data_IF_804189381063
#
_entry.id   IF_804189381063
#
_cell.length_a   1.000
_cell.length_b   1.000
_cell.length_c   1.000
_cell.angle_alpha   90.00
_cell.angle_beta   90.00
_cell.angle_gamma   90.00
#
_symmetry.space_group_name_H-M   'P 1'
#
loop_
_entity.id
_entity.type
_entity.pdbx_description
1 polymer ?
#
# COMPACT_ATOMS: atom_id res chain seq x y z
N UNK A 1 -2.69 -6.26 30.40
CA UNK A 1 -3.43 -6.57 29.08
C UNK A 1 -3.14 -7.64 27.70
N UNK A 2 -3.70 -8.39 27.36
CA UNK A 2 -2.57 -9.46 26.38
C UNK A 2 -3.24 -9.45 25.17
N UNK A 3 -3.26 -9.52 24.44
CA UNK A 3 -3.84 -9.42 22.85
C UNK A 3 -3.15 -10.72 22.41
N UNK A 4 -4.57 -11.35 21.13
CA UNK A 4 -4.72 -12.46 20.53
C UNK A 4 -5.23 -12.26 19.51
N UNK A 5 -4.69 -12.38 18.33
CA UNK A 5 -4.91 -12.44 16.88
C UNK A 5 -5.53 -13.88 16.13
N UNK A 6 -7.38 -13.39 15.75
CA UNK A 6 -7.50 -14.48 15.85
C UNK A 6 -8.54 -13.94 14.17
N UNK A 7 -8.60 -14.96 13.40
CA UNK A 7 -9.68 -14.42 12.40
C UNK A 7 -11.10 -14.76 12.42
N UNK A 8 -11.76 -13.88 12.25
CA UNK A 8 -13.37 -13.99 11.76
C UNK A 8 -13.55 -13.26 10.77
N UNK A 9 -15.08 -13.61 10.95
CA UNK A 9 -15.77 -13.16 9.25
C UNK A 9 -17.23 -11.95 10.20
N UNK A 10 -17.14 -10.84 9.57
CA UNK A 10 -18.62 -10.09 9.86
C UNK A 10 -19.33 -10.38 8.89
N UNK A 11 -20.29 -10.83 9.73
CA UNK A 11 -21.61 -10.59 9.11
C UNK A 11 -22.52 -9.53 8.36
N UNK A 12 -23.67 -9.72 6.95
CA UNK A 12 -24.15 -8.36 6.86
C UNK A 12 -25.20 -7.52 8.31
N UNK A 13 -25.03 -8.18 9.20
CA UNK A 13 -25.43 -7.39 10.56
C UNK A 13 -24.62 -6.86 11.67
N UNK A 14 -23.38 -7.11 10.66
CA UNK A 14 -22.30 -6.39 11.92
C UNK A 14 -22.12 -7.55 12.80
N UNK A 15 -22.18 -9.22 12.93
CA UNK A 15 -22.32 -9.83 13.85
C UNK A 15 -20.68 -10.49 13.45
N UNK A 16 -19.43 -10.22 14.67
CA UNK A 16 -18.15 -11.30 14.49
C UNK A 16 -18.31 -12.24 14.89
N UNK A 17 -17.82 -13.46 13.93
CA UNK A 17 -17.87 -14.52 14.10
C UNK A 17 -16.64 -15.24 14.21
N UNK A 18 -16.06 -16.06 15.24
CA UNK A 18 -14.76 -16.56 15.28
C UNK A 18 -14.89 -17.80 14.18
N UNK A 19 -13.41 -17.82 13.01
CA UNK A 19 -13.70 -19.15 12.65
C UNK A 19 -12.97 -20.38 13.77
N UNK A 20 -12.75 -19.82 14.66
CA UNK A 20 -11.98 -21.04 15.67
C UNK A 20 -12.36 -20.24 17.05
N UNK A 21 -13.02 -21.36 17.92
CA UNK A 21 -12.75 -20.83 19.56
C UNK A 21 -11.78 -20.44 20.28
N UNK A 22 -11.16 -19.21 20.91
CA UNK A 22 -9.95 -18.87 22.01
C UNK A 22 -9.68 -19.59 23.06
N UNK A 23 -8.81 -20.36 22.89
CA UNK A 23 -8.98 -21.54 23.40
C UNK A 23 -7.75 -21.04 25.50
N UNK A 24 -7.93 -22.06 25.83
CA UNK A 24 -7.13 -21.29 27.27
C UNK A 24 -7.61 -20.07 28.14
N UNK A 25 -8.29 -19.66 28.41
CA UNK A 25 -8.96 -18.53 28.82
C UNK A 25 -10.25 -18.59 29.59
N UNK A 26 -10.20 -18.46 31.14
CA UNK A 26 -11.05 -18.75 32.08
C UNK A 26 -12.56 -17.46 31.39
N UNK A 27 -13.81 -18.12 31.29
CA UNK A 27 -14.83 -17.30 30.92
C UNK A 27 -15.34 -15.87 31.77
N UNK A 28 -14.85 -14.75 30.91
CA UNK A 28 -14.48 -13.18 30.93
C UNK A 28 -15.22 -12.43 30.54
N UNK A 29 -15.10 -10.66 30.68
CA UNK A 29 -15.61 -10.11 29.72
C UNK A 29 -14.38 -9.78 28.85
N UNK A 30 -14.46 -9.91 27.82
CA UNK A 30 -13.34 -9.33 27.06
C UNK A 30 -13.39 -7.92 26.23
N UNK A 31 -12.48 -7.09 25.28
CA UNK A 31 -12.16 -6.06 24.64
C UNK A 31 -12.02 -6.54 23.11
N UNK A 32 -12.68 -6.66 22.34
CA UNK A 32 -12.45 -6.63 21.12
C UNK A 32 -12.10 -5.70 20.10
N UNK A 33 -11.15 -5.71 19.29
CA UNK A 33 -10.68 -4.44 18.63
C UNK A 33 -11.05 -5.33 17.06
N UNK A 34 -11.60 -4.80 16.05
CA UNK A 34 -11.58 -5.47 14.31
C UNK A 34 -10.67 -4.29 13.87
N UNK A 35 -9.75 -5.29 12.95
CA UNK A 35 -8.74 -3.82 11.73
C UNK A 35 -9.48 -4.86 10.88
N UNK A 36 -10.14 -3.98 10.00
CA UNK A 36 -10.17 -4.21 8.96
C UNK A 36 -8.57 -3.47 8.09
N UNK A 37 -8.55 -4.29 6.82
CA UNK A 37 -7.68 -4.09 5.87
C UNK A 37 -7.82 -2.87 5.47
N UNK A 38 -6.88 -1.65 5.13
CA UNK A 38 -6.74 -0.62 4.77
C UNK A 38 -7.47 -0.56 2.59
N UNK A 39 -8.45 -1.28 2.95
CA UNK A 39 -8.89 -1.35 1.54
C UNK A 39 -9.59 -0.12 1.02
N UNK A 40 -9.47 0.87 1.34
CA UNK A 40 -9.76 2.31 1.12
C UNK A 40 -9.17 2.31 -0.10
N UNK A 41 -9.60 2.17 -1.48
CA UNK A 41 -9.01 2.58 -2.52
C UNK A 41 -8.82 4.38 -2.96
N UNK A 42 -8.93 4.73 -1.72
CA UNK A 42 -8.38 6.30 -1.33
C UNK A 42 -7.23 6.31 -1.38
N UNK A 43 -6.43 6.31 -2.14
CA UNK A 43 -5.34 6.27 -2.53
C UNK A 43 -5.12 8.11 -1.35
N UNK A 44 -4.07 7.80 -0.74
CA UNK A 44 -4.53 9.64 -0.01
C UNK A 44 -3.36 10.03 -1.43
N UNK A 45 -4.27 10.95 -1.93
CA UNK A 45 -3.81 11.75 -3.09
C UNK A 45 -2.80 12.84 -2.93
N UNK A 46 -2.21 12.74 -2.33
CA UNK A 46 -1.00 13.84 -1.98
C UNK A 46 -0.93 14.68 -3.24
N UNK A 47 -1.62 16.03 -3.14
CA UNK A 47 -1.81 17.26 -4.39
C UNK A 47 -0.20 17.06 -4.68
N UNK A 48 0.54 16.80 -4.13
CA UNK A 48 2.09 16.82 -4.64
C UNK A 48 2.32 15.59 -5.55
N UNK A 49 1.51 14.42 -5.38
CA UNK A 49 1.72 13.14 -6.09
C UNK A 49 1.56 13.43 -7.83
N UNK A 50 2.55 12.65 -8.62
CA UNK A 50 2.14 12.57 -9.80
C UNK A 50 1.08 11.91 -10.22
N UNK A 51 0.10 11.60 -10.96
CA UNK A 51 -0.75 10.95 -10.92
C UNK A 51 -0.43 9.64 -11.97
N UNK A 52 -1.17 8.25 -11.49
CA UNK A 52 -0.24 7.42 -12.25
C UNK A 52 -0.72 7.12 -13.91
N UNK A 53 -1.68 7.94 -13.99
CA UNK A 53 -1.77 7.93 -15.97
C UNK A 53 -0.44 8.45 -16.54
N UNK A 54 0.12 9.50 -15.52
CA UNK A 54 1.30 10.18 -15.98
C UNK A 54 2.68 9.80 -15.75
N UNK A 55 2.86 8.94 -14.76
CA UNK A 55 3.95 7.90 -14.41
C UNK A 55 3.77 6.76 -15.42
N UNK A 56 2.46 5.94 -16.11
CA UNK A 56 2.50 5.23 -16.77
C UNK A 56 3.03 5.84 -18.31
N UNK A 57 2.78 6.99 -18.48
CA UNK A 57 3.07 7.51 -19.63
C UNK A 57 4.56 8.11 -20.28
N UNK A 58 5.02 8.30 -18.58
CA UNK A 58 6.41 8.78 -18.66
C UNK A 58 7.24 7.46 -18.66
N UNK A 59 7.05 6.24 -18.13
CA UNK A 59 7.77 4.90 -18.33
C UNK A 59 7.54 4.62 -19.78
N UNK A 60 6.85 4.69 -20.31
CA UNK A 60 6.73 4.47 -21.65
C UNK A 60 7.34 4.93 -22.51
N UNK A 61 7.18 5.91 -22.57
CA UNK A 61 8.52 7.02 -23.15
C UNK A 61 9.68 6.68 -22.87
N UNK A 62 10.38 6.39 -21.97
CA UNK A 62 11.32 6.44 -20.86
C UNK A 62 12.03 4.72 -22.05
N UNK A 63 11.09 4.03 -22.02
CA UNK A 63 11.35 2.61 -22.00
C UNK A 63 12.11 2.49 -23.79
N UNK A 64 10.47 3.54 -25.17
CA UNK A 64 10.80 3.18 -25.95
C UNK A 64 12.11 4.32 -26.23
N UNK A 65 12.38 5.33 -25.91
CA UNK A 65 13.94 6.37 -25.57
C UNK A 65 15.13 5.23 -25.57
N UNK A 66 15.32 4.69 -24.54
CA UNK A 66 15.85 3.26 -24.52
C UNK A 66 16.36 2.32 -25.39
N UNK A 67 15.15 1.76 -25.72
CA UNK A 67 14.97 0.94 -26.96
C UNK A 67 15.38 1.48 -28.46
N UNK A 68 15.51 2.88 -28.42
CA UNK A 68 15.86 3.79 -29.66
C UNK A 68 17.44 4.45 -29.51
N UNK A 69 18.30 4.10 -28.10
CA UNK A 69 19.32 4.28 -27.71
C UNK A 69 19.67 6.30 -27.17
N UNK A 70 18.34 6.20 -27.24
CA UNK A 70 18.12 8.09 -27.14
C UNK A 70 18.66 7.44 -25.32
N UNK A 71 19.58 7.19 -24.69
CA UNK A 71 20.22 7.06 -23.37
C UNK A 71 21.05 7.76 -23.55
N UNK A 72 21.69 8.63 -22.06
CA UNK A 72 22.55 9.01 -21.43
C UNK A 72 23.34 8.42 -20.62
N UNK A 73 24.93 8.43 -20.56
CA UNK A 73 25.51 7.84 -19.83
C UNK A 73 25.10 8.53 -18.23
N UNK A 74 25.33 7.74 -17.48
CA UNK A 74 24.95 8.67 -15.87
C UNK A 74 26.23 9.23 -15.38
N UNK A 75 27.65 9.29 -16.19
CA UNK A 75 27.97 10.53 -15.58
C UNK A 75 28.51 10.99 -16.50
N UNK A 76 27.48 11.70 -17.56
CA UNK A 76 27.17 12.61 -17.96
C UNK A 76 26.00 13.30 -17.34
N UNK A 77 24.93 12.82 -16.23
CA UNK A 77 24.27 13.46 -15.20
C UNK A 77 24.15 14.39 -14.21
N UNK A 78 25.65 14.48 -13.91
CA UNK A 78 26.26 15.76 -12.91
C UNK A 78 26.74 16.82 -13.75
N UNK A 79 27.38 16.62 -14.95
CA UNK A 79 27.55 17.52 -15.96
C UNK A 79 26.63 18.91 -16.24
N UNK A 80 25.50 18.95 -16.08
CA UNK A 80 24.16 19.62 -16.26
C UNK A 80 24.01 20.43 -14.30
N UNK A 81 24.28 19.41 -13.70
CA UNK A 81 23.86 20.01 -12.26
C UNK A 81 24.38 21.18 -11.68
N UNK A 82 26.19 20.87 -12.32
CA UNK A 82 27.12 21.81 -11.75
C UNK A 82 26.85 23.28 -12.65
N UNK A 83 25.65 23.30 -13.50
CA UNK A 83 25.76 24.92 -14.19
C UNK A 83 24.79 25.80 -13.29
N UNK A 84 25.24 26.76 -13.06
CA UNK A 84 25.31 28.12 -12.05
C UNK A 84 24.14 28.67 -13.21
#
# INVERSE_FOLDING_TARGET
MRAIEVTGTLDVTGQLSLDRPIENFAPSRVRVIVLFPDVTEEVETDPDDTPIEEVKASLRRALQQSKSGQTRPIAELWDRIDAE
#
